data_IF_314433258092
#
_entry.id   IF_314433258092
#
_cell.length_a   1.000
_cell.length_b   1.000
_cell.length_c   1.000
_cell.angle_alpha   90.00
_cell.angle_beta   90.00
_cell.angle_gamma   90.00
#
_symmetry.space_group_name_H-M   'P 1'
#
loop_
_entity.id
_entity.type
_entity.pdbx_description
1 polymer ?
#
# COMPACT_ATOMS: atom_id res chain seq x y z
N UNK A 1 6.59 34.50 6.72
CA UNK A 1 8.09 33.96 6.02
C UNK A 1 8.99 35.34 5.80
N UNK A 2 9.52 36.09 6.98
CA UNK A 2 10.36 36.94 7.12
C UNK A 2 11.45 37.07 6.87
N UNK A 3 12.09 37.84 5.42
CA UNK A 3 13.64 37.88 5.36
C UNK A 3 14.09 39.03 5.63
N UNK A 4 15.01 38.34 6.75
CA UNK A 4 16.10 39.66 6.98
C UNK A 4 17.25 39.82 6.09
N UNK A 5 17.81 40.27 5.40
CA UNK A 5 18.60 39.95 4.40
C UNK A 5 18.28 38.71 3.50
N UNK A 6 19.59 38.37 3.36
CA UNK A 6 19.38 36.85 2.69
C UNK A 6 19.34 35.49 3.25
N UNK A 7 18.81 36.16 4.51
CA UNK A 7 18.59 34.42 5.43
C UNK A 7 16.87 34.80 5.71
N UNK A 8 16.46 33.64 5.43
CA UNK A 8 15.33 32.75 6.08
C UNK A 8 15.03 32.74 7.67
N UNK A 9 14.36 33.62 8.19
CA UNK A 9 14.34 34.01 9.84
C UNK A 9 12.70 32.76 9.63
N UNK A 10 13.04 31.51 10.06
CA UNK A 10 11.67 30.72 10.51
C UNK A 10 12.07 31.10 12.23
N UNK A 11 10.49 31.97 12.55
CA UNK A 11 10.22 32.17 13.70
C UNK A 11 8.96 31.33 13.95
N UNK A 12 8.86 30.53 15.66
CA UNK A 12 7.88 30.16 15.69
C UNK A 12 6.74 30.90 16.38
N UNK A 13 5.61 30.86 15.61
CA UNK A 13 4.49 31.76 16.43
C UNK A 13 3.69 30.79 16.89
N UNK A 14 3.18 31.02 18.21
CA UNK A 14 2.14 30.50 18.92
C UNK A 14 0.80 30.57 18.51
N UNK A 15 0.03 29.62 18.26
CA UNK A 15 -0.83 29.55 17.86
C UNK A 15 -1.91 28.33 17.93
N UNK A 16 -3.16 28.58 18.65
CA UNK A 16 -4.17 27.11 18.83
C UNK A 16 -4.65 26.32 17.74
N UNK A 17 -3.94 25.44 17.43
CA UNK A 17 -4.92 24.86 16.26
C UNK A 17 -5.75 23.72 16.98
N UNK A 18 -7.15 24.26 16.85
CA UNK A 18 -8.19 23.51 16.98
C UNK A 18 -8.68 22.81 15.54
N UNK A 19 -8.78 21.24 15.81
CA UNK A 19 -9.56 20.16 15.07
C UNK A 19 -10.46 19.56 15.13
N UNK A 20 -10.90 19.41 14.29
CA UNK A 20 -12.26 18.14 14.31
C UNK A 20 -11.83 16.84 13.73
N UNK A 21 -11.91 15.81 14.25
CA UNK A 21 -11.71 14.22 13.62
C UNK A 21 -12.77 13.64 13.75
N UNK A 22 -13.68 12.61 12.55
CA UNK A 22 -14.04 11.97 12.81
C UNK A 22 -13.62 10.18 12.34
N UNK A 23 -13.60 9.37 13.13
CA UNK A 23 -12.69 8.39 12.99
C UNK A 23 -14.27 7.05 12.67
N UNK A 24 -14.05 5.94 11.79
CA UNK A 24 -15.12 4.91 11.58
C UNK A 24 -14.03 3.68 11.08
N UNK A 25 -14.45 2.51 11.91
CA UNK A 25 -13.46 1.73 11.30
C UNK A 25 -14.91 0.38 11.89
N UNK A 26 -14.46 -0.41 10.36
CA UNK A 26 -15.62 -1.22 10.04
C UNK A 26 -14.22 -2.80 9.61
N UNK A 27 -15.05 -3.62 10.55
CA UNK A 27 -14.57 -4.96 10.44
C UNK A 27 -15.20 -6.10 10.58
N UNK A 28 -15.62 -6.55 9.33
CA UNK A 28 -15.89 -8.04 8.90
C UNK A 28 -15.53 -9.04 8.62
N UNK A 29 -15.81 -10.27 9.42
CA UNK A 29 -15.19 -11.69 8.77
C UNK A 29 -16.06 -12.53 9.11
N UNK A 30 -16.01 -13.64 7.92
CA UNK A 30 -17.03 -14.86 7.56
C UNK A 30 -16.25 -15.85 7.08
N UNK A 31 -16.41 -17.04 7.31
CA UNK A 31 -16.16 -18.39 6.94
C UNK A 31 -16.59 -18.62 5.85
N UNK A 32 -16.31 -18.98 4.43
CA UNK A 32 -16.71 -19.33 3.35
C UNK A 32 -16.81 -20.75 3.38
N UNK A 33 -17.85 -21.67 3.62
CA UNK A 33 -17.55 -23.17 3.69
C UNK A 33 -17.20 -24.04 2.28
N UNK A 34 -17.82 -23.33 1.33
CA UNK A 34 -17.99 -24.19 -0.18
C UNK A 34 -16.55 -23.85 -0.62
N UNK A 35 -15.65 -22.94 -0.32
CA UNK A 35 -14.40 -22.23 -0.69
C UNK A 35 -13.07 -23.06 0.69
N UNK A 36 -14.08 -23.50 1.68
CA UNK A 36 -12.88 -24.03 2.75
C UNK A 36 -12.36 -22.68 3.32
N UNK A 37 -12.42 -21.76 3.19
CA UNK A 37 -11.85 -20.40 3.47
C UNK A 37 -12.36 -19.29 3.85
N UNK A 38 -11.99 -18.06 4.16
CA UNK A 38 -12.54 -16.99 4.94
C UNK A 38 -12.19 -15.72 4.67
N UNK A 39 -12.72 -14.60 4.29
CA UNK A 39 -13.50 -13.62 3.54
C UNK A 39 -13.26 -12.43 5.02
N UNK A 40 -12.28 -11.46 4.87
CA UNK A 40 -12.07 -10.68 5.42
C UNK A 40 -11.93 -9.15 5.37
N UNK A 41 -13.04 -8.49 5.57
CA UNK A 41 -13.19 -6.88 4.91
C UNK A 41 -12.98 -5.85 6.63
N UNK A 42 -12.27 -4.95 6.10
CA UNK A 42 -12.31 -3.91 6.50
C UNK A 42 -11.98 -2.56 6.29
N UNK A 43 -12.70 -1.56 6.64
CA UNK A 43 -12.88 -0.25 6.52
C UNK A 43 -12.30 0.91 6.94
N UNK A 44 -11.67 1.69 7.14
CA UNK A 44 -11.23 2.73 8.18
C UNK A 44 -11.61 3.99 7.28
N UNK A 45 -12.59 4.58 7.61
CA UNK A 45 -12.85 6.13 7.41
C UNK A 45 -12.30 7.41 8.29
N UNK A 46 -11.89 8.37 7.85
CA UNK A 46 -11.34 9.21 8.74
C UNK A 46 -11.30 10.20 7.93
N UNK A 47 -12.19 11.39 8.57
CA UNK A 47 -12.39 12.87 8.24
C UNK A 47 -12.17 14.06 9.00
N UNK A 48 -11.17 14.88 8.65
CA UNK A 48 -10.69 15.64 9.84
C UNK A 48 -10.69 17.03 9.12
N UNK A 49 -11.23 18.61 9.79
CA UNK A 49 -11.31 19.64 9.52
C UNK A 49 -10.56 20.39 10.37
N UNK A 50 -9.33 20.76 10.09
CA UNK A 50 -8.20 21.66 10.18
C UNK A 50 -8.04 22.84 9.95
N UNK A 51 -6.70 23.64 10.10
CA UNK A 51 -6.49 24.81 9.56
C UNK A 51 -4.69 24.49 9.64
N UNK A 52 -4.50 25.40 8.16
CA UNK A 52 -2.81 25.29 8.07
C UNK A 52 -2.60 27.15 7.89
N UNK A 53 -1.38 27.89 8.43
CA UNK A 53 -1.06 28.70 8.57
C UNK A 53 0.12 28.97 6.98
N UNK A 54 -0.42 29.89 6.26
CA UNK A 54 0.62 30.16 5.41
C UNK A 54 0.66 31.77 4.97
N UNK A 55 1.86 31.96 4.46
CA UNK A 55 1.93 33.12 4.43
C UNK A 55 1.18 34.40 5.62
N UNK A 56 1.22 33.78 6.78
CA UNK A 56 0.44 34.18 8.11
C UNK A 56 -0.73 34.54 8.28
N UNK A 57 -1.30 33.69 7.13
CA UNK A 57 -2.71 33.79 7.35
C UNK A 57 -3.12 32.00 7.64
N UNK A 58 -4.62 31.87 8.39
CA UNK A 58 -4.68 31.28 9.13
C UNK A 58 -5.46 30.29 7.83
N UNK A 59 -5.56 29.40 7.30
CA UNK A 59 -6.19 28.83 6.23
C UNK A 59 -7.12 27.49 6.48
N UNK A 60 -8.18 27.53 6.05
CA UNK A 60 -9.00 26.03 6.55
C UNK A 60 -8.32 25.01 5.60
N UNK A 61 -8.22 23.82 5.81
CA UNK A 61 -8.13 22.66 5.03
C UNK A 61 -9.10 21.66 5.74
N UNK A 62 -10.07 20.69 4.42
CA UNK A 62 -10.98 19.34 4.88
C UNK A 62 -9.95 18.05 4.42
N UNK A 63 -9.94 17.18 5.34
CA UNK A 63 -9.67 16.13 4.77
C UNK A 63 -10.62 14.70 5.09
N UNK A 64 -10.31 13.98 3.71
CA UNK A 64 -11.14 12.76 4.11
C UNK A 64 -10.67 11.60 3.24
N UNK A 65 -10.28 10.48 4.16
CA UNK A 65 -9.59 9.49 4.05
C UNK A 65 -10.19 7.98 3.84
N UNK A 66 -10.52 7.22 2.92
CA UNK A 66 -11.20 6.28 3.34
C UNK A 66 -10.10 4.76 2.37
N UNK A 67 -9.76 3.70 3.09
CA UNK A 67 -9.03 3.00 3.11
C UNK A 67 -9.91 1.17 3.64
N UNK A 68 -9.89 0.61 2.57
CA UNK A 68 -11.14 -0.71 2.06
C UNK A 68 -9.78 -1.67 2.06
N UNK A 69 -9.88 -2.59 3.07
CA UNK A 69 -8.68 -3.92 2.53
C UNK A 69 -9.94 -5.05 2.86
N UNK A 70 -9.71 -6.07 1.15
CA UNK A 70 -10.40 -7.36 1.50
C UNK A 70 -8.89 -8.20 1.47
N UNK A 71 -9.66 -9.46 2.13
CA UNK A 71 -8.70 -10.50 1.63
C UNK A 71 -9.42 -11.83 1.95
N UNK A 72 -8.97 -12.39 1.09
CA UNK A 72 -10.05 -13.55 0.63
C UNK A 72 -8.65 -14.99 0.69
N UNK A 73 -9.00 -15.81 1.89
CA UNK A 73 -7.98 -16.90 1.75
C UNK A 73 -8.84 -18.39 1.12
N UNK A 74 -8.24 -19.06 0.24
CA UNK A 74 -8.84 -20.22 0.28
C UNK A 74 -8.17 -21.84 0.38
N UNK A 75 -8.43 -22.52 0.44
CA UNK A 75 -8.22 -23.70 0.89
C UNK A 75 -8.89 -24.89 0.19
N UNK A 76 -9.58 -24.59 -0.85
CA UNK A 76 -10.17 -25.90 -1.42
C UNK A 76 -9.26 -27.37 -1.99
N UNK A 77 -8.43 -26.94 -2.01
CA UNK A 77 -7.85 -28.35 -2.74
C UNK A 77 -6.45 -28.58 -1.59
N UNK A 78 -6.87 -30.24 -1.29
CA UNK A 78 -5.86 -30.29 -0.33
C UNK A 78 -4.07 -30.26 -0.53
N UNK A 79 -3.46 -28.90 0.42
CA UNK A 79 -2.05 -28.55 0.00
C UNK A 79 -1.94 -27.17 -0.64
N UNK A 80 -2.95 -26.87 -1.82
CA UNK A 80 -2.76 -25.73 -2.03
C UNK A 80 -3.72 -24.67 -1.07
N UNK A 81 -3.00 -23.60 -1.38
CA UNK A 81 -3.24 -22.33 -0.51
C UNK A 81 -3.23 -21.24 -1.37
N UNK A 82 -4.55 -20.65 -1.43
CA UNK A 82 -4.67 -19.33 -2.58
C UNK A 82 -5.15 -18.12 -0.90
N UNK A 83 -4.38 -17.13 -1.58
CA UNK A 83 -4.35 -15.76 -0.68
C UNK A 83 -4.87 -14.64 -1.75
N UNK A 84 -5.99 -13.82 -1.63
CA UNK A 84 -5.80 -12.38 -2.45
C UNK A 84 -6.27 -11.46 -1.20
N UNK A 85 -5.80 -10.52 -1.51
CA UNK A 85 -5.80 -9.51 -0.99
C UNK A 85 -6.03 -7.70 -2.04
N UNK A 86 -7.05 -7.53 -1.40
CA UNK A 86 -7.59 -6.00 -2.19
C UNK A 86 -7.47 -4.90 -1.24
N UNK A 87 -6.58 -3.68 -1.54
CA UNK A 87 -6.65 -2.36 -0.57
C UNK A 87 -6.90 -1.77 -1.76
N UNK A 88 -8.20 -0.38 -1.42
CA UNK A 88 -8.50 0.65 -1.84
C UNK A 88 -8.14 1.93 -1.12
N UNK A 89 -8.02 2.54 -1.44
CA UNK A 89 -7.64 3.49 -0.68
C UNK A 89 -7.99 5.12 -1.45
N UNK A 90 -9.05 6.05 -1.36
CA UNK A 90 -9.28 7.50 -1.48
C UNK A 90 -8.99 8.65 -0.36
N UNK A 91 -8.54 9.17 -0.93
CA UNK A 91 -7.94 10.48 -0.28
C UNK A 91 -8.73 12.01 -1.10
N UNK A 92 -8.86 12.53 0.06
CA UNK A 92 -9.76 13.82 -0.87
C UNK A 92 -9.06 14.98 0.36
N UNK A 93 -8.89 15.69 -0.44
CA UNK A 93 -8.50 17.42 0.30
C UNK A 93 -8.97 18.93 -0.58
N UNK A 94 -9.61 19.18 0.66
CA UNK A 94 -10.58 20.32 0.25
C UNK A 94 -10.14 21.66 0.84
N UNK A 95 -9.49 22.82 -0.04
CA UNK A 95 -9.11 23.99 0.59
C UNK A 95 -10.12 24.84 -0.11
N UNK A 96 -11.25 25.31 0.83
CA UNK A 96 -12.30 26.71 0.86
C UNK A 96 -12.31 27.85 0.75
N UNK A 97 -10.57 27.98 0.78
CA UNK A 97 -9.84 29.34 0.85
C UNK A 97 -9.40 29.76 -0.62
N UNK A 98 -9.25 28.34 -1.28
CA UNK A 98 -8.90 28.49 -2.38
C UNK A 98 -9.55 28.17 -3.73
N UNK A 99 -10.97 27.78 -3.31
CA UNK A 99 -11.79 26.73 -4.08
C UNK A 99 -11.48 25.73 -4.74
N UNK A 100 -10.26 25.15 -4.07
CA UNK A 100 -9.82 24.08 -4.62
C UNK A 100 -10.24 22.63 -3.83
N UNK A 101 -10.39 21.36 -5.02
CA UNK A 101 -10.02 20.19 -4.15
C UNK A 101 -9.35 19.21 -4.91
N UNK A 102 -8.79 18.26 -3.88
CA UNK A 102 -8.32 17.24 -4.83
C UNK A 102 -8.14 15.34 -4.62
N UNK A 103 -8.67 14.81 -5.12
CA UNK A 103 -8.57 13.88 -5.25
C UNK A 103 -7.86 12.62 -5.72
N UNK A 104 -7.54 11.54 -5.04
CA UNK A 104 -6.50 10.33 -5.27
C UNK A 104 -7.23 9.37 -4.68
N UNK A 105 -6.82 7.98 -5.69
CA UNK A 105 -7.50 6.93 -5.46
C UNK A 105 -6.27 5.96 -5.89
N UNK A 106 -5.87 4.71 -4.88
CA UNK A 106 -5.30 3.70 -5.22
C UNK A 106 -5.65 2.89 -5.09
N UNK A 107 -5.37 1.90 -5.76
CA UNK A 107 -5.56 0.30 -5.84
C UNK A 107 -4.45 -0.74 -5.65
N UNK A 108 -4.36 -1.80 -4.98
CA UNK A 108 -3.74 -2.74 -4.46
C UNK A 108 -3.99 -4.08 -4.65
N UNK A 109 -3.65 -4.58 -5.50
CA UNK A 109 -3.72 -6.31 -5.29
C UNK A 109 -2.33 -7.03 -5.16
N UNK A 110 -3.03 -7.81 -4.09
CA UNK A 110 -1.90 -8.76 -3.66
C UNK A 110 -2.31 -10.17 -3.99
N UNK A 111 -1.68 -11.18 -4.20
CA UNK A 111 -2.07 -12.62 -4.60
C UNK A 111 -0.83 -13.00 -4.16
N UNK A 112 -1.18 -14.65 -3.51
CA UNK A 112 0.04 -15.63 -3.22
C UNK A 112 -0.79 -16.85 -3.33
N UNK A 113 0.30 -18.06 -4.21
CA UNK A 113 -0.74 -19.35 -4.34
C UNK A 113 0.82 -19.91 -4.24
N UNK A 114 0.55 -21.13 -3.20
CA UNK A 114 1.38 -21.89 -2.39
C UNK A 114 0.41 -23.52 -3.46
N UNK A 115 1.75 -24.11 -4.13
CA UNK A 115 0.74 -24.94 -4.96
C UNK A 115 2.07 -25.83 -5.04
N UNK A 116 1.75 -27.18 -4.15
CA UNK A 116 2.85 -28.76 -4.06
C UNK A 116 2.64 -29.39 -5.51
N UNK A 117 3.84 -29.65 -5.90
CA UNK A 117 3.96 -29.73 -7.35
C UNK A 117 4.10 -31.72 -7.17
N UNK A 118 4.58 -31.85 -5.96
CA UNK A 118 4.78 -33.63 -5.56
C UNK A 118 5.16 -33.66 -4.25
N UNK A 119 5.38 -34.56 -3.52
CA UNK A 119 5.68 -34.72 -2.42
C UNK A 119 6.71 -33.84 -1.71
N UNK A 120 7.75 -33.73 -2.19
CA UNK A 120 9.07 -33.01 -2.04
C UNK A 120 9.54 -31.70 -2.83
N UNK A 121 8.27 -31.23 -3.77
CA UNK A 121 8.64 -29.93 -4.55
C UNK A 121 7.27 -28.96 -4.13
N UNK A 122 7.28 -27.79 -3.85
CA UNK A 122 5.99 -26.90 -3.65
C UNK A 122 6.89 -25.74 -4.58
N UNK A 123 5.69 -24.92 -5.39
CA UNK A 123 6.00 -24.01 -5.97
C UNK A 123 5.03 -23.12 -5.24
N UNK A 124 5.65 -21.44 -4.71
CA UNK A 124 4.63 -20.45 -4.50
C UNK A 124 5.14 -19.42 -5.29
N UNK A 125 4.24 -18.76 -5.55
CA UNK A 125 4.27 -17.41 -6.55
C UNK A 125 3.22 -16.19 -5.23
N UNK A 126 3.97 -15.20 -5.69
CA UNK A 126 3.49 -13.77 -5.32
C UNK A 126 3.50 -12.89 -6.12
N UNK A 127 2.06 -12.14 -6.25
CA UNK A 127 2.02 -11.47 -7.33
C UNK A 127 1.58 -9.61 -6.66
N UNK A 128 1.99 -8.63 -7.15
CA UNK A 128 1.70 -7.66 -6.27
C UNK A 128 0.95 -6.88 -7.79
N UNK A 129 -0.20 -5.79 -7.69
CA UNK A 129 0.03 -5.09 -8.84
C UNK A 129 -1.22 -3.47 -7.92
N UNK A 130 -0.13 -2.70 -8.46
CA UNK A 130 -0.72 -1.21 -7.76
C UNK A 130 -1.10 -0.78 -8.77
N UNK A 131 -1.76 -0.08 -8.64
CA UNK A 131 -2.83 1.35 -9.89
C UNK A 131 -2.95 2.61 -8.68
N UNK A 132 -2.24 3.62 -8.90
CA UNK A 132 -2.26 4.66 -8.12
C UNK A 132 -2.31 6.20 -8.89
N UNK A 133 -3.51 6.64 -8.47
CA UNK A 133 -3.32 7.73 -8.92
C UNK A 133 -2.60 9.06 -8.23
N UNK A 134 -1.04 8.99 -8.97
CA UNK A 134 0.17 9.92 -8.68
C UNK A 134 -0.37 11.43 -8.71
N UNK A 135 -1.40 12.06 -9.67
CA UNK A 135 -1.95 13.35 -9.65
C UNK A 135 -3.03 13.53 -10.18
N UNK A 136 -3.99 14.55 -10.07
CA UNK A 136 -5.58 14.56 -10.75
C UNK A 136 -5.95 13.70 -12.15
N UNK A 137 -6.27 12.65 -12.33
CA UNK A 137 -6.21 11.90 -13.77
C UNK A 137 -4.68 11.58 -13.86
N UNK A 138 -3.45 11.41 -13.36
CA UNK A 138 -2.65 10.86 -13.49
C UNK A 138 -2.02 9.57 -12.91
N UNK A 139 -2.26 8.30 -13.65
CA UNK A 139 -1.83 7.08 -12.94
C UNK A 139 -0.78 6.64 -13.42
N UNK A 140 -0.11 5.73 -12.04
CA UNK A 140 1.06 4.95 -12.12
C UNK A 140 0.85 3.65 -11.95
N UNK A 141 1.08 2.82 -12.96
CA UNK A 141 1.15 1.07 -12.71
C UNK A 141 2.13 0.36 -12.33
N UNK A 142 2.25 -0.55 -11.29
CA UNK A 142 3.50 -1.18 -11.11
C UNK A 142 3.01 -2.34 -10.55
N UNK A 143 3.72 -3.34 -11.33
CA UNK A 143 3.54 -4.83 -11.44
C UNK A 143 4.43 -6.12 -10.97
N UNK A 144 4.81 -6.40 -9.89
CA UNK A 144 5.61 -7.76 -9.07
C UNK A 144 5.29 -8.88 -9.16
N UNK A 145 6.06 -9.47 -9.54
CA UNK A 145 6.08 -11.12 -10.14
C UNK A 145 7.29 -12.10 -9.01
N UNK A 146 6.75 -12.67 -8.28
CA UNK A 146 7.84 -12.81 -7.55
C UNK A 146 7.51 -14.87 -7.75
N UNK A 147 8.72 -15.73 -8.12
CA UNK A 147 8.64 -17.20 -8.23
C UNK A 147 9.34 -17.69 -7.04
N UNK A 148 8.78 -18.75 -6.21
CA UNK A 148 9.92 -19.86 -5.28
C UNK A 148 9.44 -20.72 -5.74
N UNK A 149 10.71 -21.80 -5.56
CA UNK A 149 10.69 -23.12 -6.16
C UNK A 149 11.37 -24.06 -4.70
N UNK A 150 10.58 -24.73 -4.24
CA UNK A 150 10.97 -24.90 -2.85
C UNK A 150 10.84 -26.74 -2.87
N UNK A 151 12.28 -27.14 -2.40
CA UNK A 151 12.79 -28.69 -2.44
C UNK A 151 12.63 -29.07 -1.00
N UNK A 152 12.22 -29.83 -0.54
CA UNK A 152 11.94 -30.51 0.90
C UNK A 152 12.97 -31.86 1.30
N UNK A 153 14.01 -31.99 1.47
CA UNK A 153 14.40 -33.32 1.89
C UNK A 153 14.32 -33.84 3.22
N UNK A 154 14.73 -35.13 3.59
CA UNK A 154 14.85 -35.96 4.58
C UNK A 154 15.49 -34.54 5.40
N UNK A 155 17.11 -34.09 5.39
CA UNK A 155 17.80 -33.93 6.08
C UNK A 155 18.02 -32.48 5.29
N UNK A 156 17.47 -31.77 4.77
CA UNK A 156 18.27 -30.57 4.08
C UNK A 156 16.58 -30.08 3.01
N UNK A 157 16.53 -28.78 2.90
CA UNK A 157 15.67 -27.63 1.97
C UNK A 157 16.45 -27.08 1.53
N UNK A 158 15.90 -27.00 0.13
CA UNK A 158 16.97 -26.16 -1.12
C UNK A 158 15.46 -25.07 -1.49
N UNK A 159 15.96 -24.02 -1.83
CA UNK A 159 14.59 -23.11 -2.17
C UNK A 159 15.54 -22.12 -3.45
N UNK A 160 14.80 -21.89 -4.54
CA UNK A 160 15.13 -21.56 -5.44
C UNK A 160 14.19 -20.11 -5.96
N UNK A 161 14.66 -18.90 -5.39
CA UNK A 161 13.72 -17.83 -5.41
C UNK A 161 14.25 -16.68 -6.58
N UNK A 162 12.94 -16.61 -7.78
CA UNK A 162 13.00 -15.67 -8.77
C UNK A 162 12.42 -14.31 -7.87
N UNK A 163 12.62 -13.31 -7.99
CA UNK A 163 12.33 -12.33 -7.64
C UNK A 163 11.99 -11.18 -8.90
N UNK A 164 10.55 -10.18 -8.56
CA UNK A 164 10.68 -8.97 -9.15
C UNK A 164 10.77 -9.36 -10.96
N UNK A 165 10.52 -10.55 -11.74
CA UNK A 165 11.01 -11.54 -12.64
C UNK A 165 10.83 -10.47 -14.07
N UNK A 166 10.09 -9.08 -13.68
CA UNK A 166 9.43 -7.92 -14.72
C UNK A 166 11.03 -7.17 -14.34
N UNK A 167 11.40 -7.32 -13.62
CA UNK A 167 12.85 -6.16 -13.18
C UNK A 167 12.32 -4.93 -12.87
N UNK A 168 11.14 -4.57 -12.38
CA UNK A 168 10.25 -3.23 -12.25
C UNK A 168 11.88 -2.52 -11.04
N UNK A 169 12.15 -1.56 -11.53
CA UNK A 169 13.29 -0.67 -10.54
C UNK A 169 12.58 0.74 -9.61
N UNK A 170 11.55 0.77 -10.26
CA UNK A 170 11.32 2.25 -9.25
C UNK A 170 9.84 1.92 -8.32
N UNK A 171 9.68 2.08 -7.15
CA UNK A 171 8.02 2.53 -6.73
C UNK A 171 8.14 4.00 -6.35
N UNK A 172 7.23 4.49 -7.10
CA UNK A 172 6.86 5.86 -6.92
C UNK A 172 5.75 5.56 -6.49
N UNK A 173 5.30 6.55 -5.15
CA UNK A 173 3.61 6.56 -5.17
C UNK A 173 4.29 8.69 -4.66
N UNK A 174 3.15 8.78 -5.36
CA UNK A 174 2.86 10.34 -5.62
C UNK A 174 1.60 10.96 -4.36
N UNK A 175 1.75 11.48 -3.86
CA UNK A 175 0.92 12.41 -2.90
C UNK A 175 0.70 13.73 -3.50
N UNK A 176 -0.39 13.76 -4.44
CA UNK A 176 -0.34 15.27 -5.08
C UNK A 176 -1.55 16.07 -4.71
N UNK A 177 -0.80 17.17 -3.51
CA UNK A 177 -2.76 17.64 -2.79
C UNK A 177 -2.29 19.33 -3.44
N UNK A 178 -3.72 19.75 -3.21
CA UNK A 178 -3.77 21.33 -3.49
C UNK A 178 -2.42 22.13 -2.65
N UNK A 179 -1.64 21.82 -1.83
CA UNK A 179 -0.81 22.56 -0.67
C UNK A 179 0.92 21.61 -1.17
N UNK A 180 0.84 20.74 -1.52
CA UNK A 180 1.97 20.00 -1.45
C UNK A 180 1.84 18.99 -2.59
N UNK A 181 2.99 18.57 -3.12
CA UNK A 181 3.11 17.87 -4.22
C UNK A 181 4.20 16.66 -3.58
N UNK A 182 3.97 15.37 -2.64
CA UNK A 182 5.02 15.18 -1.96
C UNK A 182 5.27 13.83 -3.42
N UNK A 183 6.11 13.52 -3.86
CA UNK A 183 6.55 12.33 -4.82
C UNK A 183 7.76 11.37 -3.51
N UNK A 184 7.31 10.64 -3.51
CA UNK A 184 8.86 9.54 -2.76
C UNK A 184 8.69 8.64 -4.31
N UNK A 185 9.90 8.94 -4.90
CA UNK A 185 10.30 7.61 -5.77
C UNK A 185 11.57 6.87 -4.95
N UNK A 186 11.00 5.57 -4.86
CA UNK A 186 11.83 4.85 -3.97
C UNK A 186 12.98 3.74 -5.23
N UNK A 187 13.57 3.94 -5.43
CA UNK A 187 14.55 3.09 -6.24
C UNK A 187 14.14 1.12 -5.48
N UNK A 188 14.24 0.41 -5.93
CA UNK A 188 14.01 -0.79 -5.23
C UNK A 188 14.46 -1.60 -5.95
N UNK A 189 15.05 -3.10 -5.30
CA UNK A 189 15.84 -3.95 -6.02
C UNK A 189 15.39 -4.36 -6.76
N UNK A 190 16.26 -4.63 -8.24
CA UNK A 190 15.46 -5.09 -9.36
C UNK A 190 15.57 -6.67 -9.09
N UNK A 191 15.50 -6.96 -10.70
CA UNK A 191 15.27 -9.32 -10.68
C UNK A 191 16.46 -9.40 -10.01
N UNK A 192 15.78 -10.51 -9.10
CA UNK A 192 17.11 -11.23 -8.16
C UNK A 192 16.44 -12.34 -8.34
N UNK A 193 17.79 -13.33 -8.27
CA UNK A 193 17.65 -15.08 -8.22
C UNK A 193 18.76 -15.03 -7.11
N UNK A 194 17.96 -16.28 -6.07
CA UNK A 194 18.25 -16.60 -4.93
C UNK A 194 18.41 -17.98 -5.10
N UNK A 195 19.33 -18.66 -4.35
CA UNK A 195 19.25 -19.81 -3.57
C UNK A 195 19.41 -20.19 -2.78
N UNK A 196 18.92 -21.26 -1.59
CA UNK A 196 19.10 -20.94 -0.53
C UNK A 196 19.11 -22.38 0.21
N UNK A 197 20.09 -22.72 1.17
CA UNK A 197 20.09 -24.26 1.25
C UNK A 197 19.38 -24.20 2.69
N UNK A 198 18.79 -24.99 3.75
CA UNK A 198 18.79 -25.20 4.79
C UNK A 198 18.81 -26.52 5.69
N UNK A 199 19.88 -26.89 6.49
CA UNK A 199 20.76 -28.44 6.83
C UNK A 199 18.94 -28.34 8.09
N UNK A 200 18.48 -29.90 8.25
CA UNK A 200 17.46 -30.62 9.23
C UNK A 200 18.89 -31.71 9.92
N UNK A 201 18.95 -31.31 11.28
CA UNK A 201 19.87 -32.34 12.21
C UNK A 201 18.94 -33.55 12.42
#
# INVERSE_FOLDING_TARGET
QDYVGNYIVESLTQGDTKYNSWNMFLMASQGIGFLKGKLNVKALYNAMNSYLVQNSQRMPYDTKNLNITSNLDIGLIKGVDLNYKLTYGFHQMKMPAFGKTSNLNSWKHEGSLRLPLCKVLSLETLTEYYHNEIAQKEFKDMFFQDFTLIFKAKHFDLSLAWNNVFNNKSYSYGINNTLSSSFSNQDIRGRELMLSFYYKP
#
